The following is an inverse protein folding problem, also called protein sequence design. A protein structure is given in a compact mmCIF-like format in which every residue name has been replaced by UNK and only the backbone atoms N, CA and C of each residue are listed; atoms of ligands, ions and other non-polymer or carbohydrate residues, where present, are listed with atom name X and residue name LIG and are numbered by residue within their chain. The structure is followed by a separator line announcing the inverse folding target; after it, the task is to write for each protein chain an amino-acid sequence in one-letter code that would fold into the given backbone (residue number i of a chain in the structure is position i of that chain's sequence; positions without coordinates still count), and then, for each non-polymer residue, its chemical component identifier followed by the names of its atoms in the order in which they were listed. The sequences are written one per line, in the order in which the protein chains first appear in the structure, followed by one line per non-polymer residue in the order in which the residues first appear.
data_IF_892270780556
#
_entry.id   IF_892270780556
#
_cell.length_a   1.000
_cell.length_b   1.000
_cell.length_c   1.000
_cell.angle_alpha   90.00
_cell.angle_beta   90.00
_cell.angle_gamma   90.00
#
_symmetry.space_group_name_H-M   'P 1'
#
loop_
_entity.id
_entity.type
_entity.pdbx_description
1 polymer ?
#
# COMPACT_ATOMS: atom_id res chain seq x y z
N UNK A 1 4.14 -6.54 -8.19
CA UNK A 1 2.81 -7.46 -8.08
C UNK A 1 3.16 -9.02 -8.58
N UNK A 2 3.98 -9.13 -9.49
CA UNK A 2 4.40 -10.32 -10.28
C UNK A 2 5.16 -11.40 -9.32
N UNK A 3 6.18 -10.93 -8.73
CA UNK A 3 7.05 -11.86 -7.51
C UNK A 3 5.82 -12.43 -6.36
N UNK A 4 5.25 -11.37 -5.96
CA UNK A 4 4.23 -12.14 -4.80
C UNK A 4 2.98 -12.97 -5.37
N UNK A 5 2.40 -12.76 -6.64
CA UNK A 5 1.51 -13.83 -7.39
C UNK A 5 1.96 -15.20 -7.41
N UNK A 6 3.49 -14.77 -7.83
CA UNK A 6 4.69 -16.47 -8.20
C UNK A 6 5.25 -16.69 -6.80
N UNK A 7 5.16 -16.35 -5.73
CA UNK A 7 5.72 -16.76 -4.65
C UNK A 7 4.62 -17.52 -3.48
N UNK A 8 3.55 -16.59 -3.89
CA UNK A 8 2.35 -16.87 -2.74
C UNK A 8 1.02 -17.48 -3.35
N UNK A 9 1.45 -17.86 -4.45
CA UNK A 9 0.14 -18.18 -5.63
C UNK A 9 -0.99 -17.55 -5.25
N UNK A 10 -1.01 -15.94 -5.27
CA UNK A 10 -1.52 -14.79 -5.10
C UNK A 10 -2.40 -14.27 -6.02
N UNK A 11 -3.73 -14.86 -6.12
CA UNK A 11 -5.09 -14.60 -7.14
C UNK A 11 -5.47 -13.53 -7.28
N UNK A 12 -5.05 -12.01 -6.64
CA UNK A 12 -5.43 -10.95 -6.82
C UNK A 12 -3.96 -10.22 -6.21
N UNK A 13 -3.96 -8.78 -6.69
CA UNK A 13 -2.39 -8.17 -5.35
C UNK A 13 -3.22 -6.36 -5.50
N UNK A 14 -3.44 -6.03 -5.09
CA UNK A 14 -3.38 -4.15 -5.21
C UNK A 14 -2.19 -3.96 -4.65
N UNK A 15 -2.58 -2.71 -4.84
CA UNK A 15 -1.19 -1.41 -4.59
C UNK A 15 -1.99 -0.26 -3.89
N UNK A 16 -1.72 0.38 -2.46
CA UNK A 16 -1.37 1.78 -2.38
C UNK A 16 0.19 2.56 -2.41
N UNK A 17 0.36 3.72 -2.99
CA UNK A 17 1.51 4.41 -2.89
C UNK A 17 0.57 5.20 -2.22
N UNK A 18 1.62 6.45 -1.53
CA UNK A 18 1.59 7.46 -0.98
C UNK A 18 3.41 8.25 -0.85
N UNK A 19 3.65 9.37 -1.34
CA UNK A 19 4.64 10.56 -1.30
C UNK A 19 4.47 11.22 -0.20
N UNK A 20 5.50 11.58 0.22
CA UNK A 20 6.25 12.86 1.45
C UNK A 20 5.13 13.42 2.20
N UNK A 21 4.14 12.34 2.94
CA UNK A 21 3.40 12.34 4.02
C UNK A 21 4.08 12.84 5.30
N UNK A 22 3.61 13.76 6.26
CA UNK A 22 4.16 14.15 7.14
C UNK A 22 3.72 12.60 8.44
N UNK A 23 3.12 12.57 8.65
CA UNK A 23 2.51 11.34 9.49
C UNK A 23 1.57 9.91 8.85
N UNK A 24 1.81 8.96 9.31
CA UNK A 24 1.01 7.57 8.60
C UNK A 24 -0.66 7.82 8.47
N UNK A 25 -1.23 8.61 9.50
CA UNK A 25 -2.50 8.94 9.57
C UNK A 25 -2.98 9.62 8.18
N UNK A 26 -1.69 10.85 7.61
CA UNK A 26 -1.99 11.59 6.11
C UNK A 26 -2.08 11.06 5.77
N UNK A 27 -1.21 9.68 5.42
CA UNK A 27 -0.93 8.54 4.40
C UNK A 27 -2.71 8.03 4.29
N UNK A 28 -2.83 7.18 5.22
CA UNK A 28 -3.69 6.38 5.36
C UNK A 28 -5.41 7.46 4.74
N UNK A 29 -5.59 8.44 5.54
CA UNK A 29 -6.58 9.61 5.43
C UNK A 29 -6.57 9.63 3.86
N UNK A 30 -5.61 10.01 3.07
CA UNK A 30 -5.20 10.55 1.63
C UNK A 30 -5.86 9.18 0.98
N UNK A 31 -5.16 8.02 1.18
CA UNK A 31 -5.88 6.65 0.66
C UNK A 31 -7.54 6.06 0.89
N UNK A 32 -7.90 6.39 2.02
CA UNK A 32 -9.77 6.67 2.46
C UNK A 32 -10.37 7.24 1.59
N UNK A 33 -9.60 8.59 1.26
CA UNK A 33 -10.14 9.69 0.42
C UNK A 33 -10.28 9.47 -1.16
N UNK A 34 -9.54 8.67 -1.47
CA UNK A 34 -9.01 8.60 -3.21
C UNK A 34 -10.02 7.28 -3.25
N UNK A 35 -11.07 7.07 -4.20
CA UNK A 35 -11.84 6.05 -4.20
C UNK A 35 -11.28 4.70 -5.06
N UNK A 36 -10.07 4.98 -5.60
CA UNK A 36 -9.27 3.95 -6.27
C UNK A 36 -8.15 3.33 -5.47
N UNK A 37 -7.93 4.46 -4.52
CA UNK A 37 -7.29 3.65 -3.18
C UNK A 37 -7.75 3.15 -2.19
N UNK A 38 -9.29 3.74 -1.99
CA UNK A 38 -10.00 3.39 -0.95
C UNK A 38 -10.84 1.63 -1.46
N UNK A 39 -10.66 1.24 -2.78
CA UNK A 39 -11.55 0.14 -3.10
C UNK A 39 -9.94 -1.19 -2.97
N UNK A 40 -8.70 -0.73 -2.95
CA UNK A 40 -7.69 -1.26 -2.39
C UNK A 40 -8.18 -1.24 -0.77
N UNK A 41 -8.25 -0.82 -0.05
CA UNK A 41 -8.64 -0.83 1.59
C UNK A 41 -9.83 -1.94 1.56
N UNK A 42 -10.92 -1.48 1.09
CA UNK A 42 -12.16 -2.43 1.05
C UNK A 42 -12.54 -3.85 0.58
N UNK A 43 -11.50 -4.07 -0.04
CA UNK A 43 -11.37 -4.58 -1.17
C UNK A 43 -10.88 -6.39 -0.94
N UNK A 44 -12.22 -6.96 -1.53
CA UNK A 44 -11.56 -8.55 -1.00
C UNK A 44 -10.36 -9.26 -1.20
N UNK A 45 -9.74 -8.98 -0.03
CA UNK A 45 -8.21 -9.50 0.60
C UNK A 45 -8.41 -10.45 0.94
N UNK A 46 -7.07 -11.46 1.22
CA UNK A 46 -7.12 -11.98 3.07
C UNK A 46 -5.86 -11.58 3.18
N UNK A 47 -4.66 -11.02 2.71
CA UNK A 47 -3.56 -10.32 3.64
C UNK A 47 -3.17 -9.43 3.18
N UNK A 48 -2.74 -8.24 3.99
CA UNK A 48 -1.53 -7.18 3.35
C UNK A 48 -0.55 -6.76 4.39
N UNK A 49 0.23 -6.27 3.82
CA UNK A 49 1.93 -5.65 4.29
C UNK A 49 2.07 -4.00 3.81
N UNK A 50 2.52 -3.36 4.98
CA UNK A 50 2.26 -2.02 4.97
C UNK A 50 4.15 -2.17 5.20
N UNK A 51 4.98 -0.86 4.00
CA UNK A 51 6.15 -0.21 5.06
C UNK A 51 6.17 1.08 4.28
N UNK A 52 6.83 1.92 5.05
CA UNK A 52 7.20 3.22 5.27
C UNK A 52 9.30 3.14 5.13
N UNK A 53 9.37 3.90 3.80
CA UNK A 53 10.76 4.09 3.84
C UNK A 53 10.87 5.48 3.53
N UNK A 54 12.34 5.99 4.71
CA UNK A 54 11.98 7.15 4.44
C UNK A 54 13.76 7.67 3.48
N UNK A 55 13.81 8.69 2.40
CA UNK A 55 15.03 8.92 1.80
C UNK A 55 15.93 9.63 2.66
N UNK A 56 16.89 8.80 3.18
CA UNK A 56 18.04 9.59 4.42
C UNK A 56 18.49 10.52 3.51
N UNK A 57 18.32 11.26 2.62
CA UNK A 57 19.10 12.81 2.45
C UNK A 57 18.28 13.57 2.37
N UNK A 58 17.01 13.14 1.79
CA UNK A 58 16.16 14.30 1.84
C UNK A 58 15.03 14.30 2.94
N UNK A 59 14.80 13.25 3.87
CA UNK A 59 13.75 12.78 4.97
C UNK A 59 12.36 12.86 4.42
N UNK A 60 12.20 12.62 3.12
CA UNK A 60 10.79 11.99 2.06
C UNK A 60 10.74 10.49 2.85
N UNK A 61 9.43 10.32 2.98
CA UNK A 61 8.81 9.24 3.10
C UNK A 61 8.00 8.87 2.05
N UNK A 62 8.46 7.33 1.51
CA UNK A 62 7.65 6.56 0.61
C UNK A 62 6.70 5.85 1.27
N UNK A 63 5.45 5.50 1.65
CA UNK A 63 4.38 4.43 2.42
C UNK A 63 4.19 3.89 1.05
N UNK A 64 4.32 2.30 1.12
CA UNK A 64 3.25 1.55 0.14
C UNK A 64 3.25 0.32 1.18
N UNK A 65 1.20 0.16 0.70
CA UNK A 65 0.34 -0.90 1.31
C UNK A 65 -0.04 -1.73 0.37
N UNK A 66 0.20 -2.91 0.18
CA UNK A 66 0.10 -4.49 -0.32
C UNK A 66 -0.93 -5.16 -0.14
N UNK A 67 -1.75 -5.63 -0.87
CA UNK A 67 -2.91 -6.06 -1.02
C UNK A 67 -2.97 -7.40 -1.36
N UNK A 68 -3.23 -8.26 -1.05
CA UNK A 68 -2.69 -9.68 -1.34
C UNK A 68 -4.15 -10.94 -1.20
N UNK A 69 -4.91 -11.03 -2.02
CA UNK A 69 -5.73 -12.32 -2.36
C UNK A 69 -5.28 -14.19 -2.78
N UNK A 70 -4.41 -14.69 -1.57
CA UNK A 70 -4.33 -15.95 -1.74
C UNK A 70 -5.44 -17.16 -1.02
#
# INVERSE_FOLDING_TARGET
SENIIKALGAKTVGENIAYNYNTPQAAINAWLNSPGHKENIVGNFTHFGIAIRENPVTGKKYYTNIFAKI
#
